data_IF_450194357062
#
_entry.id   IF_450194357062
#
_cell.length_a   1.000
_cell.length_b   1.000
_cell.length_c   1.000
_cell.angle_alpha   90.00
_cell.angle_beta   90.00
_cell.angle_gamma   90.00
#
_symmetry.space_group_name_H-M   'P 1'
#
loop_
_entity.id
_entity.type
_entity.pdbx_description
1 polymer ?
#
# COMPACT_ATOMS: atom_id res chain seq x y z
N UNK A 1 0.27 29.62 -51.82
CA UNK A 1 -0.93 29.67 -51.00
C UNK A 1 -0.45 28.83 -49.57
N UNK A 2 -0.68 28.91 -48.28
CA UNK A 2 -0.37 28.99 -47.38
C UNK A 2 -1.39 27.46 -47.06
N UNK A 3 -1.27 25.95 -46.92
CA UNK A 3 -1.90 25.53 -46.46
C UNK A 3 -2.30 25.38 -45.00
N UNK A 4 -3.71 25.90 -44.48
CA UNK A 4 -3.67 26.51 -42.81
C UNK A 4 -3.98 24.35 -42.12
N UNK A 5 -2.81 24.26 -41.91
CA UNK A 5 -2.75 23.32 -41.05
C UNK A 5 -3.28 23.60 -39.81
N UNK A 6 -4.63 22.64 -39.75
CA UNK A 6 -5.50 22.72 -38.35
C UNK A 6 -4.76 22.45 -37.48
N UNK A 7 -4.42 23.45 -36.03
CA UNK A 7 -3.61 23.59 -35.05
C UNK A 7 -4.09 22.44 -34.51
N UNK A 8 -5.00 22.19 -34.32
CA UNK A 8 -5.70 20.96 -33.20
C UNK A 8 -5.47 19.08 -34.09
N UNK A 9 -4.35 19.70 -35.28
CA UNK A 9 -4.05 17.78 -35.71
C UNK A 9 -2.75 17.63 -35.13
N UNK A 10 -2.19 18.93 -35.42
CA UNK A 10 -0.51 19.02 -34.94
C UNK A 10 -0.73 18.60 -33.15
N UNK A 11 -2.01 19.18 -32.52
CA UNK A 11 -1.55 19.65 -31.50
C UNK A 11 -2.22 17.61 -30.85
N UNK A 12 -3.05 17.06 -31.21
CA UNK A 12 -3.43 15.75 -31.55
C UNK A 12 -2.51 14.67 -31.66
N UNK A 13 -1.33 15.11 -32.78
CA UNK A 13 -0.35 14.27 -33.16
C UNK A 13 0.55 14.28 -31.75
N UNK A 14 0.65 15.19 -31.90
CA UNK A 14 1.92 15.81 -30.49
C UNK A 14 1.14 15.14 -29.12
N UNK A 15 -0.05 15.05 -29.11
CA UNK A 15 -0.47 14.63 -27.42
C UNK A 15 0.08 13.18 -27.45
N UNK A 16 -0.74 12.91 -28.89
CA UNK A 16 -0.22 11.05 -28.89
C UNK A 16 1.17 10.44 -29.06
N UNK A 17 2.13 11.48 -29.60
CA UNK A 17 3.13 10.70 -29.44
C UNK A 17 4.00 10.96 -27.97
N UNK A 18 3.42 12.41 -27.23
CA UNK A 18 3.89 12.13 -26.33
C UNK A 18 3.05 10.90 -25.09
N UNK A 19 2.05 10.83 -25.46
CA UNK A 19 1.25 9.72 -24.66
C UNK A 19 1.99 8.51 -24.89
N UNK A 20 2.32 8.30 -25.88
CA UNK A 20 3.29 6.72 -26.65
C UNK A 20 4.47 6.85 -26.04
N UNK A 21 5.33 7.41 -25.88
CA UNK A 21 6.63 8.30 -25.55
C UNK A 21 6.67 7.54 -24.09
N UNK A 22 5.81 8.59 -22.78
CA UNK A 22 4.99 8.48 -21.40
C UNK A 22 4.87 7.02 -21.12
N UNK A 23 3.88 6.65 -22.45
CA UNK A 23 4.00 5.13 -21.82
C UNK A 23 5.07 3.89 -22.02
N UNK A 24 5.96 4.18 -22.89
CA UNK A 24 6.64 3.26 -23.04
C UNK A 24 7.79 3.12 -22.19
N UNK A 25 8.14 4.68 -21.43
CA UNK A 25 9.18 4.84 -20.23
C UNK A 25 8.57 4.48 -19.29
N UNK A 26 7.55 4.76 -18.65
CA UNK A 26 6.70 5.49 -17.66
C UNK A 26 5.72 3.76 -16.92
N UNK A 27 5.74 3.12 -17.59
CA UNK A 27 4.53 2.38 -17.49
C UNK A 27 4.89 1.27 -16.94
N UNK A 28 6.40 0.62 -17.32
CA UNK A 28 6.83 0.07 -15.99
C UNK A 28 7.09 0.07 -14.48
N UNK A 29 7.87 1.49 -14.46
CA UNK A 29 7.59 2.07 -12.98
C UNK A 29 6.39 2.15 -12.26
N UNK A 30 4.72 2.42 -13.43
CA UNK A 30 3.83 2.93 -12.62
C UNK A 30 3.28 1.19 -12.85
N UNK A 31 3.75 0.44 -13.02
CA UNK A 31 3.19 -0.69 -12.96
C UNK A 31 3.93 -1.85 -11.42
N UNK A 32 5.58 -1.67 -11.87
CA UNK A 32 5.38 -2.12 -10.10
C UNK A 32 5.27 -1.27 -8.87
N UNK A 33 5.23 0.01 -9.14
CA UNK A 33 4.32 0.74 -7.70
C UNK A 33 3.26 0.51 -7.31
N UNK A 34 2.44 0.21 -8.62
CA UNK A 34 0.68 -0.86 -8.80
C UNK A 34 0.91 -2.36 -8.30
N UNK A 35 1.93 -2.46 -8.28
CA UNK A 35 2.06 -4.19 -7.63
C UNK A 35 2.22 -4.21 -6.54
N UNK A 36 3.27 -3.30 -6.01
CA UNK A 36 3.71 -3.25 -4.85
C UNK A 36 3.12 -2.82 -3.66
N UNK A 37 2.17 -2.33 -4.16
CA UNK A 37 0.81 -2.04 -3.49
C UNK A 37 -0.20 -2.98 -3.03
N UNK A 38 -0.49 -3.49 -4.95
CA UNK A 38 -1.25 -4.79 -4.53
C UNK A 38 -1.20 -5.80 -3.94
N UNK A 39 0.62 -6.25 -3.99
CA UNK A 39 0.91 -7.23 -2.82
C UNK A 39 0.38 -7.38 -1.69
N UNK A 40 0.76 -5.92 -1.09
CA UNK A 40 0.23 -5.59 0.42
C UNK A 40 -1.24 -5.75 0.54
N UNK A 41 -2.22 -5.52 -0.51
CA UNK A 41 -3.71 -5.24 0.02
C UNK A 41 -4.33 -6.04 -1.09
N UNK A 42 -3.72 -7.10 -1.35
CA UNK A 42 -4.52 -8.14 -1.83
C UNK A 42 -5.10 -8.91 -0.75
N UNK A 43 -6.59 -9.68 -0.72
CA UNK A 43 -6.34 -10.93 -0.17
C UNK A 43 -5.62 -12.11 -0.24
N UNK A 44 -5.18 -12.29 1.19
CA UNK A 44 -3.88 -13.56 1.66
C UNK A 44 -2.68 -12.83 1.94
N UNK A 45 -2.61 -11.18 1.61
CA UNK A 45 -1.00 -11.06 2.18
C UNK A 45 -0.73 -10.88 3.18
N UNK A 46 -2.54 -10.26 4.11
CA UNK A 46 -2.18 -10.58 5.83
C UNK A 46 -3.27 -12.04 6.62
N UNK A 47 -2.98 -12.23 7.22
CA UNK A 47 -3.34 -13.21 8.32
C UNK A 47 -3.68 -12.72 9.32
N UNK A 48 -4.69 -12.55 10.06
CA UNK A 48 -5.07 -12.29 11.42
C UNK A 48 -5.53 -13.36 12.36
N UNK A 49 -5.09 -13.47 13.06
CA UNK A 49 -6.17 -14.47 13.89
C UNK A 49 -7.16 -14.24 14.53
N UNK A 50 -8.50 -15.33 14.51
CA UNK A 50 -9.72 -15.30 15.18
C UNK A 50 -9.76 -16.26 15.75
N UNK A 51 -9.38 -15.97 17.20
CA UNK A 51 -9.56 -17.00 18.29
C UNK A 51 -7.94 -18.02 18.42
N UNK A 52 -8.05 -18.97 18.51
CA UNK A 52 -6.90 -19.91 18.95
C UNK A 52 -6.97 -20.83 17.09
N UNK A 53 -7.51 -21.25 16.63
CA UNK A 53 -7.24 -22.18 15.38
C UNK A 53 -7.76 -21.23 14.23
N UNK A 54 -8.02 -20.35 13.91
CA UNK A 54 -8.59 -19.97 12.58
C UNK A 54 -7.69 -18.77 12.61
N UNK A 55 -7.12 -18.01 11.25
CA UNK A 55 -7.08 -17.08 10.84
C UNK A 55 -7.74 -16.43 9.50
N UNK A 56 -8.16 -15.16 9.41
CA UNK A 56 -8.67 -14.77 8.32
C UNK A 56 -7.98 -13.67 7.76
N UNK A 57 -8.34 -13.44 6.86
CA UNK A 57 -7.72 -12.24 5.85
C UNK A 57 -8.87 -11.65 4.97
N UNK A 58 -8.88 -9.94 5.32
CA UNK A 58 -9.83 -9.53 4.90
C UNK A 58 -9.55 -8.67 3.87
N UNK A 59 -10.32 -8.53 2.71
CA UNK A 59 -10.28 -7.38 1.25
C UNK A 59 -11.91 -6.60 1.30
N UNK A 60 -11.71 -5.31 2.02
CA UNK A 60 -12.42 -4.68 1.28
C UNK A 60 -12.77 -3.93 -0.12
N UNK A 61 -13.92 -4.14 -0.38
CA UNK A 61 -13.89 -3.33 -2.04
C UNK A 61 -13.63 -1.93 -1.70
N UNK A 62 -13.00 -1.92 -2.80
CA UNK A 62 -12.64 0.22 -2.89
C UNK A 62 -13.16 0.66 -4.40
N UNK A 63 -13.13 1.74 -4.51
CA UNK A 63 -14.22 2.33 -5.90
C UNK A 63 -12.97 2.27 -6.85
N UNK A 64 -11.77 2.11 -6.45
CA UNK A 64 -10.69 2.21 -7.53
C UNK A 64 -10.41 0.58 -7.90
N UNK A 65 -11.11 -0.42 -7.35
CA UNK A 65 -10.46 -1.78 -8.07
C UNK A 65 -11.15 -1.70 -9.24
N UNK A 66 -10.45 -2.48 -10.23
CA UNK A 66 -10.99 -2.52 -11.92
C UNK A 66 -11.95 -3.59 -11.85
N UNK A 67 -12.19 -4.32 -10.86
CA UNK A 67 -13.41 -5.66 -11.26
C UNK A 67 -14.60 -4.91 -10.09
N UNK A 68 -15.30 -6.45 -10.11
CA UNK A 68 -16.44 -6.37 -9.35
C UNK A 68 -16.05 -6.05 -7.69
N UNK A 69 -16.80 -4.62 -7.43
CA UNK A 69 -16.76 -4.42 -6.47
C UNK A 69 -17.22 -5.01 -5.02
N UNK A 70 -16.80 -5.87 -4.92
CA UNK A 70 -17.18 -7.52 -4.11
C UNK A 70 -16.38 -7.36 -2.79
N UNK A 71 -16.64 -7.05 -1.52
CA UNK A 71 -15.45 -7.29 -0.28
C UNK A 71 -15.44 -9.12 -0.31
N UNK A 72 -14.46 -9.33 0.59
CA UNK A 72 -13.87 -10.49 0.63
C UNK A 72 -13.20 -10.89 1.50
N UNK A 73 -13.52 -11.76 2.11
CA UNK A 73 -12.97 -12.99 3.24
C UNK A 73 -12.74 -13.96 2.93
N UNK A 74 -11.31 -14.56 3.87
CA UNK A 74 -10.71 -15.72 3.23
C UNK A 74 -10.70 -16.18 4.96
N UNK A 75 -10.96 -17.72 4.97
CA UNK A 75 -10.63 -18.23 6.47
C UNK A 75 -9.73 -19.61 5.86
N UNK A 76 -8.50 -19.50 7.33
CA UNK A 76 -7.78 -20.72 6.97
C UNK A 76 -7.68 -21.35 8.44
N UNK A 77 -7.11 -22.22 8.81
CA UNK A 77 -7.05 -23.38 9.72
C UNK A 77 -5.59 -22.89 10.22
N UNK A 78 -4.91 -23.06 11.37
CA UNK A 78 -3.12 -22.68 11.73
C UNK A 78 -3.14 -23.93 11.57
N UNK A 79 -3.82 -25.48 12.52
CA UNK A 79 -2.73 -26.44 12.74
C UNK A 79 -3.85 -27.96 13.01
N UNK A 80 -5.52 -27.23 13.12
CA UNK A 80 -5.93 -28.43 13.42
C UNK A 80 -7.46 -28.02 12.27
N UNK A 81 -7.88 -28.99 11.83
CA UNK A 81 -9.01 -28.90 10.97
C UNK A 81 -10.04 -29.04 11.52
N UNK A 82 -11.34 -27.78 11.00
CA UNK A 82 -12.04 -27.42 11.36
C UNK A 82 -13.48 -28.06 10.43
N UNK A 83 -14.56 -28.53 11.49
CA UNK A 83 -15.52 -29.18 10.72
C UNK A 83 -16.39 -28.56 10.17
N UNK A 84 -17.00 -27.32 11.36
CA UNK A 84 -17.70 -26.23 10.86
C UNK A 84 -17.56 -24.70 11.33
N UNK A 85 -17.70 -23.69 10.40
CA UNK A 85 -17.45 -22.38 11.08
C UNK A 85 -18.67 -21.68 10.95
N UNK A 86 -19.83 -21.38 12.15
CA UNK A 86 -20.41 -20.25 11.73
C UNK A 86 -20.24 -18.81 12.19
N UNK A 87 -20.61 -17.87 11.67
CA UNK A 87 -19.86 -16.58 12.01
C UNK A 87 -20.43 -15.24 11.71
N UNK A 88 -20.85 -14.54 12.13
CA UNK A 88 -21.60 -13.57 11.70
C UNK A 88 -20.36 -12.00 11.81
N UNK A 89 -20.04 -11.61 10.26
CA UNK A 89 -19.54 -10.81 9.68
C UNK A 89 -20.22 -8.97 10.20
N UNK A 90 -20.19 -8.20 10.61
CA UNK A 90 -20.47 -7.03 10.59
C UNK A 90 -19.76 -5.54 10.15
N UNK A 91 -20.38 -5.00 9.69
CA UNK A 91 -19.64 -3.66 9.21
C UNK A 91 -20.69 -2.79 9.43
N UNK A 92 -20.26 -1.66 10.08
CA UNK A 92 -20.84 -0.40 10.53
C UNK A 92 -20.00 0.93 10.14
N UNK A 93 -20.89 2.02 9.64
CA UNK A 93 -20.47 3.43 8.86
C UNK A 93 -21.70 4.12 8.44
N UNK A 94 -21.77 5.14 8.80
CA UNK A 94 -22.63 6.05 8.51
C UNK A 94 -24.04 5.96 9.53
N UNK A 95 -23.55 5.50 10.47
CA UNK A 95 -24.82 4.92 11.47
C UNK A 95 -25.49 4.16 10.72
N UNK A 96 -25.25 3.05 9.55
CA UNK A 96 -26.03 1.74 8.91
C UNK A 96 -24.79 0.66 9.49
N UNK A 97 -25.58 -0.15 9.98
CA UNK A 97 -24.94 -1.52 10.40
C UNK A 97 -25.24 -2.62 9.40
N UNK A 98 -24.33 -2.99 8.48
CA UNK A 98 -24.22 -4.20 7.38
C UNK A 98 -23.60 -5.68 8.16
N UNK A 99 -24.80 -6.53 7.97
CA UNK A 99 -24.51 -7.83 8.63
C UNK A 99 -24.89 -9.13 7.00
N UNK A 100 -23.74 -9.92 7.82
CA UNK A 100 -23.45 -10.88 6.72
C UNK A 100 -23.09 -12.17 7.85
N UNK A 101 -23.79 -13.22 7.28
CA UNK A 101 -23.83 -14.45 7.95
C UNK A 101 -22.80 -15.84 6.88
N UNK A 102 -21.54 -15.98 7.31
CA UNK A 102 -20.94 -17.15 6.98
C UNK A 102 -20.68 -18.37 7.37
N UNK A 103 -20.83 -19.38 6.78
CA UNK A 103 -21.30 -20.89 7.01
C UNK A 103 -20.10 -21.55 6.24
N UNK A 104 -18.99 -22.30 7.03
CA UNK A 104 -18.43 -23.23 6.12
C UNK A 104 -18.12 -24.13 6.89
N UNK A 105 -17.75 -25.39 6.28
CA UNK A 105 -17.46 -26.49 6.45
C UNK A 105 -16.23 -26.97 6.04
N UNK A 106 -15.77 -28.09 6.06
CA UNK A 106 -13.91 -28.63 6.35
C UNK A 106 -13.33 -27.72 6.19
N UNK A 107 -12.65 -26.66 7.11
CA UNK A 107 -11.70 -25.73 6.90
C UNK A 107 -10.40 -26.23 7.74
N UNK A 108 -9.60 -26.42 6.11
CA UNK A 108 -7.84 -27.02 6.44
C UNK A 108 -7.56 -25.70 6.51
N UNK A 109 -5.58 -25.57 6.50
CA UNK A 109 -4.58 -24.75 5.94
C UNK A 109 -4.82 -24.13 4.68
N UNK A 110 -5.33 -25.04 3.92
CA UNK A 110 -6.26 -23.87 2.61
C UNK A 110 -7.06 -23.16 2.95
N UNK A 111 -6.85 -21.76 2.07
CA UNK A 111 -7.54 -20.44 2.18
C UNK A 111 -8.95 -20.74 1.94
N UNK A 112 -10.15 -20.44 2.24
CA UNK A 112 -11.58 -20.60 1.45
C UNK A 112 -12.05 -19.16 1.73
N UNK A 113 -12.42 -18.85 0.10
CA UNK A 113 -12.78 -17.08 -0.02
C UNK A 113 -14.29 -17.33 0.00
N UNK A 114 -15.18 -16.64 0.84
CA UNK A 114 -15.92 -15.70 0.95
C UNK A 114 -16.58 -14.61 0.13
N UNK A 115 -17.17 -14.51 -0.26
CA UNK A 115 -17.44 -12.88 -1.15
C UNK A 115 -18.67 -12.46 -0.35
N UNK A 116 -18.72 -11.27 0.16
CA UNK A 116 -19.68 -10.68 1.07
C UNK A 116 -20.49 -9.64 0.67
N UNK A 117 -21.80 -9.92 -0.01
CA UNK A 117 -22.17 -9.08 -1.40
C UNK A 117 -23.45 -8.36 -0.16
N UNK A 118 -23.75 -8.27 0.94
CA UNK A 118 -24.28 -7.39 1.66
C UNK A 118 -23.03 -5.88 2.19
N UNK A 119 -22.10 -6.35 2.14
CA UNK A 119 -21.18 -5.62 2.94
C UNK A 119 -20.93 -4.45 1.38
N UNK A 120 -20.90 -3.23 1.63
CA UNK A 120 -20.68 -1.97 0.48
C UNK A 120 -19.64 -1.95 0.43
N UNK A 121 -19.32 -1.52 -0.94
CA UNK A 121 -17.77 -0.69 -1.23
C UNK A 121 -17.66 0.40 -0.04
N UNK A 122 -16.20 0.22 0.24
CA UNK A 122 -15.89 1.50 1.20
C UNK A 122 -15.75 2.67 0.13
N UNK A 123 -16.48 3.73 0.57
CA UNK A 123 -16.91 5.00 -0.34
C UNK A 123 -17.04 6.22 1.07
N UNK A 124 -16.87 7.12 0.20
CA UNK A 124 -17.04 8.39 1.30
C UNK A 124 -17.92 9.36 0.81
N UNK A 125 -18.96 8.72 2.05
CA UNK A 125 -20.58 9.03 1.85
C UNK A 125 -20.66 10.59 2.29
N UNK A 126 -20.71 11.00 3.13
CA UNK A 126 -21.14 12.42 3.34
C UNK A 126 -19.43 13.50 4.07
N UNK A 127 -19.14 14.47 3.68
CA UNK A 127 -18.18 15.77 3.88
C UNK A 127 -19.09 17.19 4.36
N UNK A 128 -19.92 17.02 6.02
CA UNK A 128 -20.53 17.71 6.14
C UNK A 128 -20.50 18.14 7.57
N UNK A 129 -20.68 19.83 7.85
CA UNK A 129 -20.42 19.90 9.01
C UNK A 129 -19.01 19.42 9.79
N UNK A 130 -18.34 19.99 8.93
CA UNK A 130 -16.55 19.34 10.37
C UNK A 130 -16.41 17.56 10.79
N UNK A 131 -17.75 16.29 9.79
CA UNK A 131 -17.14 14.78 10.15
C UNK A 131 -16.85 14.73 8.78
N UNK A 132 -16.13 13.71 8.74
CA UNK A 132 -16.14 13.01 7.38
C UNK A 132 -16.43 11.87 7.81
N UNK A 133 -17.72 11.28 6.98
CA UNK A 133 -18.30 9.69 7.13
C UNK A 133 -18.29 8.70 6.53
N UNK A 134 -17.59 7.69 6.83
CA UNK A 134 -17.59 6.70 5.23
C UNK A 134 -18.82 5.26 5.70
N UNK A 135 -18.21 4.54 4.32
CA UNK A 135 -19.66 3.78 4.33
C UNK A 135 -19.41 2.67 5.56
N UNK A 136 -18.20 1.94 5.03
CA UNK A 136 -17.73 1.19 6.46
C UNK A 136 -16.23 1.83 7.33
N UNK A 137 -16.53 2.33 8.74
CA UNK A 137 -16.07 2.86 9.78
C UNK A 137 -14.83 1.65 10.52
N UNK A 138 -15.77 0.32 10.97
CA UNK A 138 -15.54 -0.58 11.78
C UNK A 138 -15.99 -1.61 11.15
N UNK A 139 -15.30 -3.19 11.49
CA UNK A 139 -15.49 -4.08 10.90
C UNK A 139 -15.57 -5.50 12.24
N UNK A 140 -16.17 -6.38 12.58
CA UNK A 140 -15.95 -7.18 13.82
C UNK A 140 -16.57 -8.06 13.55
N UNK A 141 -15.97 -9.63 14.00
CA UNK A 141 -16.64 -10.98 13.59
C UNK A 141 -17.44 -11.06 14.82
N UNK A 142 -18.83 -11.68 14.68
CA UNK A 142 -19.39 -11.85 16.27
C UNK A 142 -20.23 -13.19 16.15
N UNK A 143 -20.46 -14.03 17.13
CA UNK A 143 -20.49 -14.81 17.42
C UNK A 143 -19.80 -16.16 16.89
N UNK A 144 -18.79 -16.12 16.35
CA UNK A 144 -18.05 -17.42 16.11
C UNK A 144 -18.31 -18.49 16.61
N UNK A 145 -18.67 -19.38 16.20
CA UNK A 145 -18.90 -20.78 16.61
C UNK A 145 -18.01 -21.78 16.01
N UNK A 146 -16.86 -22.42 16.50
CA UNK A 146 -16.33 -23.47 15.69
C UNK A 146 -16.17 -24.67 16.29
N UNK A 147 -16.69 -25.55 15.20
CA UNK A 147 -16.69 -27.22 15.87
C UNK A 147 -15.60 -27.91 14.88
N UNK A 148 -14.47 -28.03 15.85
CA UNK A 148 -13.64 -29.22 15.42
C UNK A 148 -13.99 -30.95 15.24
N UNK A 149 -13.06 -31.15 14.26
CA UNK A 149 -13.19 -32.77 13.90
C UNK A 149 -13.05 -33.66 15.15
N UNK A 150 -12.58 -33.38 16.29
CA UNK A 150 -13.13 -34.13 17.93
C UNK A 150 -14.68 -33.66 18.82
N UNK A 151 -15.11 -32.93 17.78
CA UNK A 151 -16.84 -32.62 18.30
C UNK A 151 -16.63 -31.53 19.30
N UNK A 152 -15.65 -31.35 20.44
CA UNK A 152 -15.81 -29.86 20.98
C UNK A 152 -15.94 -29.27 19.64
N UNK A 153 -16.90 -28.49 20.48
CA UNK A 153 -17.55 -26.77 19.84
C UNK A 153 -16.60 -26.13 21.00
N UNK A 154 -15.57 -25.49 20.09
CA UNK A 154 -14.96 -24.58 20.90
C UNK A 154 -15.86 -22.83 20.72
N UNK A 155 -16.11 -22.67 21.73
CA UNK A 155 -16.51 -21.87 22.17
C UNK A 155 -17.26 -20.12 21.83
N UNK A 156 -18.50 -19.67 21.52
CA UNK A 156 -18.87 -18.16 21.11
C UNK A 156 -18.11 -17.35 21.40
N UNK A 157 -16.99 -16.78 20.63
CA UNK A 157 -16.67 -15.44 20.99
C UNK A 157 -16.64 -14.23 19.62
N UNK A 158 -16.54 -13.64 20.42
CA UNK A 158 -16.49 -12.34 19.49
C UNK A 158 -14.97 -11.50 19.00
N UNK A 159 -14.64 -11.08 17.68
CA UNK A 159 -13.46 -10.42 17.59
C UNK A 159 -13.60 -9.55 18.47
N UNK A 160 -11.83 -8.72 18.41
CA UNK A 160 -11.82 -7.49 18.49
C UNK A 160 -12.60 -6.56 17.12
N UNK A 161 -13.00 -5.62 17.55
CA UNK A 161 -13.62 -3.63 16.60
C UNK A 161 -12.43 -3.95 16.17
N UNK A 162 -11.87 -3.93 14.98
CA UNK A 162 -10.99 -2.79 14.01
C UNK A 162 -11.56 -2.17 12.99
N UNK A 163 -11.02 -0.74 13.69
CA UNK A 163 -11.02 0.44 13.14
C UNK A 163 -10.69 0.22 11.93
N UNK A 164 -11.16 1.21 10.60
CA UNK A 164 -10.56 1.54 9.59
C UNK A 164 -10.07 2.94 9.37
N UNK A 165 -8.53 2.66 9.08
CA UNK A 165 -7.41 4.52 8.62
C UNK A 165 -8.38 4.96 7.36
N UNK A 166 -8.73 4.41 6.56
CA UNK A 166 -9.08 5.08 5.17
C UNK A 166 -7.56 5.19 4.62
N UNK A 167 -6.83 5.21 4.92
CA UNK A 167 -5.61 5.62 4.21
C UNK A 167 -5.44 5.59 3.45
N UNK A 168 -6.15 4.83 2.72
CA UNK A 168 -6.04 4.58 1.29
C UNK A 168 -6.72 5.83 0.40
N UNK A 169 -7.72 6.28 0.66
CA UNK A 169 -8.63 7.40 -0.02
C UNK A 169 -7.74 8.05 0.66
N UNK A 170 -7.17 8.65 1.64
CA UNK A 170 -6.83 10.11 2.16
C UNK A 170 -5.04 10.30 2.03
N UNK A 171 -4.22 9.54 1.66
CA UNK A 171 -3.01 9.33 1.79
C UNK A 171 -2.47 9.05 0.26
N UNK A 172 -3.04 8.14 0.05
CA UNK A 172 -2.38 7.04 -1.60
C UNK A 172 -2.39 8.39 -2.30
N UNK A 173 -1.25 8.23 -3.74
CA UNK A 173 -1.48 9.12 -4.50
C UNK A 173 -1.92 8.31 -5.77
N UNK A 174 -2.99 8.45 -6.25
CA UNK A 174 -3.70 7.50 -7.55
C UNK A 174 -3.77 8.67 -8.86
N UNK A 175 -3.40 7.95 -9.88
CA UNK A 175 -3.31 8.46 -11.05
C UNK A 175 -4.01 7.89 -11.93
N UNK A 176 -5.46 8.41 -13.21
CA UNK A 176 -5.66 7.94 -14.00
C UNK A 176 -5.05 8.67 -15.28
N UNK A 177 -3.84 6.80 -15.78
CA UNK A 177 -3.36 7.30 -17.10
C UNK A 177 -3.24 5.42 -17.62
N UNK A 178 -3.64 6.07 -19.51
CA UNK A 178 -3.53 5.01 -20.32
C UNK A 178 -4.91 3.98 -19.55
N UNK A 179 -6.07 4.35 -19.52
CA UNK A 179 -7.47 3.95 -19.07
C UNK A 179 -7.38 3.35 -17.80
N UNK A 180 -6.38 2.88 -16.58
CA UNK A 180 -6.51 2.63 -15.72
C UNK A 180 -5.96 3.23 -14.23
N UNK A 181 -6.65 3.18 -13.32
CA UNK A 181 -6.31 3.32 -12.01
C UNK A 181 -4.60 3.15 -11.62
N UNK A 182 -3.46 3.92 -11.32
CA UNK A 182 -2.64 3.46 -10.94
C UNK A 182 -1.80 3.78 -9.34
N UNK A 183 -1.46 3.37 -8.59
CA UNK A 183 -1.22 3.37 -7.60
C UNK A 183 0.42 4.05 -7.31
N UNK A 184 0.89 5.65 -6.80
CA UNK A 184 1.77 5.57 -7.30
C UNK A 184 2.56 6.11 -6.01
N UNK A 185 1.81 5.52 -5.11
CA UNK A 185 2.60 5.31 -3.54
C UNK A 185 4.14 5.21 -3.24
N UNK A 186 5.06 4.01 -3.78
CA UNK A 186 6.42 3.85 -4.43
C UNK A 186 6.65 5.18 -4.70
N UNK A 187 6.60 5.55 -5.68
CA UNK A 187 7.22 7.01 -6.58
C UNK A 187 7.12 7.56 -5.98
N UNK A 188 6.36 8.21 -5.01
CA UNK A 188 6.00 9.38 -3.63
C UNK A 188 7.26 9.02 -2.86
N UNK A 189 6.86 7.93 -2.29
CA UNK A 189 8.13 7.39 -1.34
C UNK A 189 9.57 7.59 -1.74
N UNK A 190 9.64 6.96 -3.09
CA UNK A 190 11.16 7.00 -3.42
C UNK A 190 11.20 8.71 -3.51
N UNK A 191 10.54 9.71 -4.05
CA UNK A 191 11.19 11.09 -4.26
C UNK A 191 11.30 11.82 -2.96
N UNK A 192 10.21 11.22 -1.65
CA UNK A 192 10.15 11.99 -0.49
C UNK A 192 11.36 11.50 -0.05
N UNK A 193 11.93 10.28 -0.14
CA UNK A 193 13.28 9.54 0.59
C UNK A 193 14.78 10.30 -0.19
N UNK A 194 14.26 10.26 -1.75
CA UNK A 194 15.45 11.32 -2.39
C UNK A 194 15.48 13.13 -1.64
N UNK A 195 14.50 13.36 -1.46
CA UNK A 195 14.11 14.66 -0.57
C UNK A 195 14.79 14.93 0.57
N UNK A 196 14.88 13.62 1.14
CA UNK A 196 15.17 13.37 2.59
C UNK A 196 16.55 12.93 2.87
N UNK A 197 17.00 12.33 1.82
CA UNK A 197 18.68 12.53 1.44
C UNK A 197 19.32 13.72 1.01
N UNK A 198 18.81 14.65 0.36
CA UNK A 198 19.25 15.72 -0.10
C UNK A 198 19.82 16.80 1.21
N UNK A 199 18.20 17.12 2.22
CA UNK A 199 18.28 18.01 2.97
C UNK A 199 18.91 17.28 4.33
N UNK A 200 18.71 16.04 4.64
CA UNK A 200 19.21 15.47 6.05
C UNK A 200 20.56 14.49 6.00
N UNK A 201 20.85 13.73 4.76
CA UNK A 201 22.36 12.41 4.83
C UNK A 201 22.85 13.23 3.99
N UNK A 202 22.70 14.44 3.11
CA UNK A 202 23.61 15.12 1.98
C UNK A 202 24.94 16.07 3.22
N UNK A 203 25.87 15.45 3.38
CA UNK A 203 27.53 16.21 3.85
C UNK A 203 26.75 15.82 5.80
N UNK A 204 25.87 14.82 6.37
CA UNK A 204 25.80 14.51 7.18
C UNK A 204 26.52 13.49 7.88
N UNK A 205 27.00 13.35 9.17
CA UNK A 205 27.91 12.55 9.29
C UNK A 205 27.53 11.47 9.90
N UNK A 206 28.03 9.82 9.48
CA UNK A 206 27.32 8.50 9.13
C UNK A 206 27.31 8.40 10.82
N UNK A 207 26.64 8.89 11.40
CA UNK A 207 26.60 8.59 13.29
C UNK A 207 25.70 9.36 13.56
N UNK A 208 24.20 9.41 13.44
CA UNK A 208 23.15 10.11 14.20
C UNK A 208 22.23 9.51 14.97
N UNK A 209 22.91 8.85 15.80
CA UNK A 209 21.97 7.72 16.98
C UNK A 209 22.84 8.72 18.04
N UNK A 210 21.79 9.37 18.39
CA UNK A 210 21.97 9.95 19.92
C UNK A 210 21.55 9.04 20.88
N UNK A 211 22.97 9.00 21.71
CA UNK A 211 23.11 8.69 23.02
C UNK A 211 23.19 9.45 23.93
N UNK A 212 22.19 9.51 25.10
CA UNK A 212 22.23 10.37 25.72
C UNK A 212 23.29 10.33 26.69
N UNK A 213 24.45 10.27 26.35
CA UNK A 213 25.65 10.23 26.78
C UNK A 213 26.74 10.96 26.28
N UNK A 214 26.54 10.92 25.08
CA UNK A 214 27.63 11.80 24.34
C UNK A 214 28.11 12.83 24.38
N UNK A 215 29.17 13.59 24.67
CA UNK A 215 29.55 14.75 24.66
C UNK A 215 29.94 15.11 23.27
N UNK A 216 28.92 15.50 22.57
CA UNK A 216 29.32 16.39 21.21
C UNK A 216 30.77 17.52 20.97
N UNK A 217 31.58 17.26 20.53
CA UNK A 217 32.82 18.72 20.53
C UNK A 217 31.81 18.79 19.04
N UNK A 218 31.30 20.43 19.27
CA UNK A 218 30.81 20.85 18.42
C UNK A 218 31.70 21.94 17.48
N UNK A 219 32.52 21.21 16.50
CA UNK A 219 33.49 21.65 15.63
C UNK A 219 32.76 21.28 14.45
N UNK A 220 31.05 21.93 13.60
CA UNK A 220 31.25 21.95 12.24
C UNK A 220 32.05 22.35 11.36
N UNK A 221 33.00 21.93 10.51
CA UNK A 221 33.87 22.30 9.43
C UNK A 221 32.77 23.47 8.67
N UNK A 222 33.22 24.81 8.44
CA UNK A 222 32.58 25.38 7.56
C UNK A 222 32.53 25.34 6.41
N UNK A 223 32.44 24.16 5.48
CA UNK A 223 32.43 23.81 4.17
C UNK A 223 30.79 22.98 4.63
N UNK A 224 30.51 22.48 5.70
CA UNK A 224 29.63 22.20 6.00
C UNK A 224 28.18 22.74 5.66
N UNK A 225 28.59 23.73 6.03
CA UNK A 225 27.34 25.16 6.25
C UNK A 225 27.26 25.29 4.21
N UNK A 226 28.38 25.31 3.92
CA UNK A 226 28.17 25.04 2.13
C UNK A 226 27.01 23.74 1.41
N UNK A 227 27.55 22.57 1.98
CA UNK A 227 27.37 21.47 1.47
C UNK A 227 25.65 21.04 1.88
N UNK A 228 25.35 21.71 3.16
CA UNK A 228 24.02 21.80 3.80
C UNK A 228 23.28 22.93 2.79
N UNK A 229 23.87 24.04 2.17
CA UNK A 229 23.12 24.87 1.09
C UNK A 229 22.58 23.94 -0.16
N UNK A 230 23.42 23.65 -0.84
CA UNK A 230 23.40 22.46 -1.86
C UNK A 230 22.60 21.70 -1.62
N UNK A 231 23.00 20.71 -0.88
CA UNK A 231 21.57 19.85 -0.47
C UNK A 231 20.43 20.67 0.00
N UNK A 232 20.09 21.16 0.71
CA UNK A 232 19.11 22.51 0.52
C UNK A 232 18.22 22.35 -1.02
N UNK A 233 19.36 22.93 -1.83
CA UNK A 233 18.76 23.14 -3.29
C UNK A 233 18.42 22.17 -3.95
N UNK A 234 19.01 20.61 -4.14
CA UNK A 234 18.79 19.50 -4.29
C UNK A 234 17.52 19.00 -4.13
N UNK A 235 17.37 18.73 -2.36
CA UNK A 235 16.13 18.94 -2.45
C UNK A 235 14.68 19.45 -2.22
N UNK A 236 15.23 20.70 -3.23
CA UNK A 236 13.37 20.99 -3.38
C UNK A 236 12.53 20.19 -4.41
N UNK A 237 11.03 20.39 -4.79
CA UNK A 237 10.54 19.56 -4.80
C UNK A 237 10.79 19.16 -6.29
N UNK A 238 10.88 20.18 -7.29
CA UNK A 238 10.95 20.08 -8.89
C UNK A 238 12.32 19.60 -9.23
N UNK A 239 13.07 19.81 -8.92
CA UNK A 239 15.23 19.24 -8.87
C UNK A 239 14.75 17.44 -8.49
N UNK A 240 13.90 17.38 -7.01
CA UNK A 240 13.83 15.95 -6.83
C UNK A 240 13.09 15.36 -7.68
N UNK A 241 12.22 15.62 -8.40
CA UNK A 241 10.83 15.10 -9.72
C UNK A 241 11.97 14.84 -10.69
N UNK A 242 12.74 16.10 -10.93
CA UNK A 242 13.90 15.77 -12.13
C UNK A 242 14.63 14.46 -11.99
N UNK A 243 15.67 14.70 -11.41
CA UNK A 243 16.48 13.67 -10.58
C UNK A 243 15.52 12.68 -10.77
N UNK A 244 14.93 12.48 -10.09
CA UNK A 244 14.27 10.85 -10.19
C UNK A 244 13.35 10.28 -11.41
N UNK A 245 12.96 11.16 -12.17
CA UNK A 245 12.77 10.61 -13.67
C UNK A 245 13.89 10.57 -14.47
N UNK A 246 14.85 11.33 -14.32
CA UNK A 246 16.28 10.74 -15.64
C UNK A 246 16.72 9.79 -14.70
N UNK A 247 16.82 9.54 -13.50
CA UNK A 247 17.27 7.91 -12.89
C UNK A 247 16.43 7.01 -13.62
N UNK A 248 15.27 7.40 -13.70
CA UNK A 248 14.55 6.06 -14.05
C UNK A 248 14.78 5.79 -15.62
N UNK A 249 14.74 6.78 -16.18
CA UNK A 249 14.95 7.12 -18.05
C UNK A 249 16.49 6.44 -18.12
N UNK A 250 17.09 6.48 -17.41
CA UNK A 250 18.69 6.20 -18.12
C UNK A 250 19.07 4.83 -17.30
N UNK A 251 17.38 4.04 -17.10
CA UNK A 251 17.63 2.55 -16.64
C UNK A 251 18.56 2.24 -15.81
N UNK A 252 19.27 3.06 -15.07
CA UNK A 252 20.79 2.89 -14.00
C UNK A 252 20.19 2.65 -12.70
N UNK A 253 18.43 3.20 -12.70
CA UNK A 253 17.87 2.95 -11.07
C UNK A 253 16.60 2.16 -11.38
N UNK A 254 16.67 1.12 -10.39
CA UNK A 254 15.46 0.61 -10.25
C UNK A 254 15.27 0.42 -8.93
N UNK A 255 13.01 0.71 -9.01
CA UNK A 255 12.50 0.66 -7.69
C UNK A 255 12.83 -0.25 -7.03
N UNK A 256 13.25 -0.84 -6.21
CA UNK A 256 13.43 -2.17 -5.18
C UNK A 256 12.13 -2.07 -4.44
N UNK A 257 12.21 -3.34 -3.76
CA UNK A 257 10.33 -4.23 -3.16
C UNK A 257 10.55 -3.28 -2.06
N UNK A 258 11.02 -2.78 -1.63
CA UNK A 258 11.08 -1.38 -0.32
C UNK A 258 10.93 -0.03 -0.25
N UNK A 259 10.21 -0.08 -1.74
CA UNK A 259 9.72 1.24 -2.81
C UNK A 259 11.39 2.28 -2.52
N UNK A 260 13.10 2.16 -2.20
CA UNK A 260 13.95 2.69 -2.75
C UNK A 260 14.39 2.78 -3.64
N UNK A 261 14.83 3.87 -4.20
CA UNK A 261 15.68 3.50 -5.78
C UNK A 261 16.96 3.26 -5.42
N UNK A 262 17.07 1.73 -6.25
CA UNK A 262 18.91 1.36 -5.94
C UNK A 262 19.31 0.96 -7.37
N UNK A 263 20.63 1.23 -7.40
CA UNK A 263 21.46 1.25 -8.66
C UNK A 263 21.20 -0.08 -9.30
N UNK A 264 20.58 -0.25 -10.35
CA UNK A 264 20.34 -1.71 -10.99
C UNK A 264 21.80 -2.70 -11.00
N UNK A 265 22.90 -2.50 -10.64
CA UNK A 265 23.90 -3.47 -10.91
C UNK A 265 24.39 -3.71 -9.31
N UNK A 266 23.59 -2.58 -8.22
CA UNK A 266 24.23 -3.01 -6.85
C UNK A 266 23.52 -4.78 -6.54
N UNK A 267 24.48 -5.51 -6.22
CA UNK A 267 24.10 -6.78 -5.63
C UNK A 267 23.59 -6.70 -4.67
N UNK A 268 22.12 -7.33 -4.33
CA UNK A 268 21.52 -7.60 -3.05
C UNK A 268 21.94 -7.99 -2.14
N UNK A 269 22.82 -7.82 -1.36
CA UNK A 269 23.56 -8.53 -0.26
C UNK A 269 22.65 -8.48 0.63
N UNK A 270 21.52 -9.09 0.79
CA UNK A 270 20.51 -9.09 1.72
C UNK A 270 20.14 -10.99 1.56
N UNK A 271 20.91 -11.88 2.03
CA UNK A 271 20.30 -12.94 2.11
C UNK A 271 21.16 -14.50 3.11
N UNK A 272 22.24 -13.70 3.79
CA UNK A 272 22.98 -14.42 4.65
C UNK A 272 23.83 -13.30 5.77
N UNK A 273 22.48 -13.33 7.04
CA UNK A 273 22.02 -13.52 8.26
C UNK A 273 20.56 -13.59 9.06
N UNK A 274 20.72 -14.80 8.82
CA UNK A 274 19.49 -15.44 9.71
C UNK A 274 19.26 -16.57 9.55
N UNK A 275 20.66 -17.73 9.16
CA UNK A 275 20.40 -18.46 9.67
C UNK A 275 22.14 -18.62 10.60
N UNK A 276 21.67 -19.07 11.83
CA UNK A 276 22.85 -19.09 12.86
C UNK A 276 23.15 -18.42 13.89
N UNK A 277 21.96 -18.72 15.18
CA UNK A 277 22.49 -18.79 16.31
C UNK A 277 20.69 -19.36 17.31
N UNK A 278 21.29 -20.51 17.20
CA UNK A 278 20.47 -21.44 18.76
C UNK A 278 19.19 -20.96 19.33
#
# INVERSE_FOLDING_TARGET
>A
MSIPMPFSLIVKISSWVWDYITKLLLLKTFRRSHEAWARRHHLGARWIPLGSHLEYSLQLAKPIDAGAKVSKVAFRSKKHNILNLEVFFEAVGGGIRYQEKICLSDIDERPIVCSMVNVPCQELIALSNNKIMFSIESVQFRKCQVELEGGEVVSQFDSQVSYLTHSWLMHDEWKFRWGAWWNCNSIKWAKQRLQDYWRWGFGAPKFRVVRPSTVFSRREPLWMSGVRGIGWLMGRPWLVIMQFWVAIWSGLFILNDEDELQWRWQKTSANDSFDGEI
#
